data_IF_317677825837
#
_entry.id   IF_317677825837
#
_cell.length_a   1.000
_cell.length_b   1.000
_cell.length_c   1.000
_cell.angle_alpha   90.00
_cell.angle_beta   90.00
_cell.angle_gamma   90.00
#
_symmetry.space_group_name_H-M   'P 1'
#
loop_
_entity.id
_entity.type
_entity.pdbx_description
1 polymer ?
#
# COMPACT_ATOMS: atom_id res chain seq x y z
N UNK A 1 -8.99 -8.16 -7.52
CA UNK A 1 -7.48 -8.28 -7.82
C UNK A 1 -6.76 -7.82 -6.16
N UNK A 2 -6.01 -8.42 -6.26
CA UNK A 2 -4.96 -8.29 -5.35
C UNK A 2 -4.23 -6.58 -5.28
N UNK A 3 -4.09 -6.05 -4.42
CA UNK A 3 -4.12 -4.42 -3.69
C UNK A 3 -2.80 -4.66 -3.06
N UNK A 4 -2.25 -3.69 -3.10
CA UNK A 4 -1.09 -3.38 -1.57
C UNK A 4 -1.68 -3.24 -0.29
N UNK A 5 -3.45 -2.41 -0.23
CA UNK A 5 -3.82 -2.83 1.13
C UNK A 5 -4.48 -3.98 1.93
N UNK A 6 -4.49 -4.87 0.47
CA UNK A 6 -4.82 -6.74 1.05
C UNK A 6 -3.79 -6.95 1.31
N UNK A 7 -2.30 -6.89 0.81
CA UNK A 7 -1.24 -7.70 1.44
C UNK A 7 -0.94 -6.54 2.75
N UNK A 8 -0.80 -5.70 3.12
CA UNK A 8 -0.91 -5.10 4.14
C UNK A 8 -1.93 -5.74 5.38
N UNK A 9 -3.34 -5.97 4.94
CA UNK A 9 -4.04 -5.90 6.19
C UNK A 9 -4.13 -7.74 6.15
N UNK A 10 -3.53 -8.45 5.04
CA UNK A 10 -3.52 -9.86 5.43
C UNK A 10 -2.12 -10.43 6.38
N UNK A 11 -1.22 -9.36 6.35
CA UNK A 11 0.14 -10.25 6.42
C UNK A 11 0.82 -9.66 7.84
N UNK A 12 0.10 -8.23 8.37
CA UNK A 12 1.07 -7.21 9.07
C UNK A 12 -0.15 -6.18 9.90
N UNK A 13 -0.74 -7.25 11.11
CA UNK A 13 -0.97 -6.22 12.01
C UNK A 13 -0.16 -4.94 12.22
N UNK A 14 0.84 -4.96 11.59
CA UNK A 14 1.65 -3.75 11.36
C UNK A 14 1.04 -2.45 10.71
N UNK A 15 -0.18 -2.60 9.38
CA UNK A 15 -0.24 -2.32 8.75
C UNK A 15 -1.77 -1.27 9.31
N UNK A 16 -1.95 -1.65 10.62
CA UNK A 16 -3.39 -1.42 11.07
C UNK A 16 -2.18 0.06 12.33
N UNK A 17 -1.24 -0.03 12.69
CA UNK A 17 -0.51 1.27 13.48
C UNK A 17 -0.50 2.19 12.90
N UNK A 18 -0.89 3.85 13.40
CA UNK A 18 -0.70 4.44 12.93
C UNK A 18 0.48 4.98 12.70
N UNK A 19 0.73 5.52 11.17
CA UNK A 19 1.96 5.85 10.56
C UNK A 19 2.86 4.54 10.17
N UNK A 20 2.66 3.40 10.06
CA UNK A 20 3.87 2.33 10.04
C UNK A 20 3.39 1.48 9.00
N UNK A 21 1.88 1.98 8.49
CA UNK A 21 1.43 1.44 6.86
C UNK A 21 2.30 2.42 6.25
N UNK A 22 2.18 3.63 6.52
CA UNK A 22 2.47 4.17 4.84
C UNK A 22 4.34 4.13 5.11
N UNK A 23 5.17 4.09 5.68
CA UNK A 23 6.45 4.05 5.87
C UNK A 23 6.78 2.52 4.95
N UNK A 24 6.04 1.38 4.93
CA UNK A 24 6.23 0.53 4.29
C UNK A 24 5.11 0.78 2.93
N UNK A 25 4.73 1.21 2.47
CA UNK A 25 4.01 1.43 1.25
C UNK A 25 4.74 1.45 0.32
N UNK A 26 5.60 1.63 -0.24
CA UNK A 26 6.34 1.81 -1.39
C UNK A 26 6.49 0.61 -1.88
N UNK A 27 7.42 -0.23 -0.27
CA UNK A 27 7.75 -1.32 -0.41
C UNK A 27 7.39 -1.93 -0.71
N UNK A 28 6.17 -2.38 -0.33
CA UNK A 28 5.18 -3.45 -0.54
C UNK A 28 3.88 -3.06 -1.97
N UNK A 29 4.56 -2.06 -2.18
CA UNK A 29 3.71 -1.58 -3.66
C UNK A 29 4.42 -2.04 -5.01
N UNK A 30 5.94 -2.15 -4.31
CA UNK A 30 6.89 -2.48 -5.50
C UNK A 30 7.06 -3.96 -5.54
N UNK A 31 6.62 -4.84 -4.56
CA UNK A 31 6.98 -6.31 -4.60
C UNK A 31 5.73 -6.80 -5.12
N UNK A 32 4.39 -5.90 -4.86
CA UNK A 32 3.33 -6.12 -5.39
C UNK A 32 3.15 -6.09 -7.09
N UNK A 33 4.26 -5.18 -7.18
CA UNK A 33 4.35 -4.53 -8.74
C UNK A 33 5.31 -5.70 -9.28
N UNK A 34 5.99 -6.31 -8.98
CA UNK A 34 6.99 -7.10 -9.09
C UNK A 34 6.43 -8.67 -9.61
N UNK A 35 5.30 -9.15 -8.56
CA UNK A 35 4.60 -10.16 -8.42
C UNK A 35 3.57 -10.51 -9.25
N UNK A 36 3.10 -9.22 -9.63
CA UNK A 36 2.22 -9.26 -10.59
C UNK A 36 2.18 -8.93 -11.70
N UNK A 37 3.12 -8.56 -11.94
CA UNK A 37 3.59 -7.67 -13.52
C UNK A 37 3.27 -6.79 -14.34
N UNK A 38 2.96 -6.10 -12.86
CA UNK A 38 2.26 -4.44 -12.95
C UNK A 38 2.75 -3.29 -13.57
N UNK A 39 2.67 -2.63 -14.50
CA UNK A 39 3.50 -1.58 -14.58
C UNK A 39 3.21 0.10 -13.40
N UNK A 40 4.62 0.37 -13.73
CA UNK A 40 4.54 1.80 -13.18
C UNK A 40 3.30 2.37 -12.67
N UNK A 41 2.34 2.47 -13.64
CA UNK A 41 1.13 3.48 -13.54
C UNK A 41 0.04 2.93 -12.95
N UNK A 42 0.41 1.51 -12.79
CA UNK A 42 -0.68 0.45 -11.87
C UNK A 42 -0.01 0.67 -10.37
N UNK A 43 1.73 0.47 -10.31
CA UNK A 43 2.07 0.88 -8.85
C UNK A 43 2.04 2.19 -8.28
N UNK A 44 1.87 3.06 -9.30
CA UNK A 44 1.69 4.71 -8.54
C UNK A 44 -0.36 4.95 -7.82
N UNK A 45 -1.35 4.03 -8.52
CA UNK A 45 -2.37 4.19 -8.35
C UNK A 45 -2.47 3.96 -6.99
N UNK A 46 -2.05 2.60 -7.11
CA UNK A 46 -2.09 2.03 -5.50
C UNK A 46 -1.59 2.86 -4.77
N UNK A 47 -0.31 3.15 -4.61
CA UNK A 47 0.21 4.20 -3.54
C UNK A 47 -0.76 5.66 -3.34
N UNK A 48 -1.18 6.11 -4.11
CA UNK A 48 -2.03 7.13 -4.11
C UNK A 48 -3.80 7.01 -3.87
N UNK A 49 -3.84 5.84 -4.02
CA UNK A 49 -5.48 5.37 -3.63
C UNK A 49 -5.08 4.57 -1.85
N UNK A 50 -3.78 4.41 -1.72
CA UNK A 50 -3.75 4.56 0.07
C UNK A 50 -3.52 4.98 0.68
N UNK A 51 -2.80 6.36 -0.07
CA UNK A 51 -2.68 8.02 0.30
C UNK A 51 -3.64 8.85 0.83
N UNK A 52 -4.37 8.57 -0.28
CA UNK A 52 -5.99 9.10 0.21
C UNK A 52 -6.63 8.44 1.11
N UNK A 53 -6.62 7.91 0.86
CA UNK A 53 -7.65 6.89 2.03
C UNK A 53 -7.10 6.86 3.48
N UNK A 54 -5.50 7.17 3.12
CA UNK A 54 -5.35 7.16 5.20
C UNK A 54 -4.55 8.21 5.56
N UNK A 55 -4.33 9.16 4.49
CA UNK A 55 -3.80 10.79 5.02
C UNK A 55 -5.12 11.51 5.58
N UNK A 56 -6.38 11.44 5.16
CA UNK A 56 -7.22 12.33 6.16
C UNK A 56 -7.49 12.04 7.94
N UNK A 57 -6.86 10.89 8.29
CA UNK A 57 -6.77 10.33 9.63
C UNK A 57 -5.45 11.44 10.47
N UNK A 58 -5.25 12.22 9.73
CA UNK A 58 -3.50 12.93 10.52
C UNK A 58 -3.59 14.40 10.94
N UNK A 59 -5.15 14.55 10.66
CA UNK A 59 -5.31 16.63 10.56
C UNK A 59 -5.71 16.42 12.50
#
# INVERSE_FOLDING_TARGET
>A
ARTPEDVLRRRTSLALRQGRGLAELEAVASLLADTLGADAGRQRQWIDSYRQKYSQQFS
#
